data_IF_990565734401
#
_entry.id   IF_990565734401
#
_cell.length_a   1.000
_cell.length_b   1.000
_cell.length_c   1.000
_cell.angle_alpha   90.00
_cell.angle_beta   90.00
_cell.angle_gamma   90.00
#
_symmetry.space_group_name_H-M   'P 1'
#
loop_
_entity.id
_entity.type
_entity.pdbx_description
1 polymer ?
#
# COMPACT_ATOMS: atom_id res chain seq x y z
N UNK A 1 65.33 20.71 -17.95
CA UNK A 1 64.46 19.55 -17.46
C UNK A 1 64.23 19.70 -16.23
N UNK A 2 64.58 19.91 -15.40
CA UNK A 2 63.98 19.41 -13.64
C UNK A 2 63.01 20.74 -13.60
N UNK A 3 62.85 21.84 -14.27
CA UNK A 3 61.53 22.41 -13.60
C UNK A 3 60.59 21.69 -14.62
N UNK A 4 60.20 21.55 -15.65
CA UNK A 4 58.82 20.90 -15.90
C UNK A 4 59.22 19.25 -15.56
N UNK A 5 59.41 18.75 -14.83
CA UNK A 5 59.45 17.88 -14.17
C UNK A 5 58.52 17.88 -12.17
N UNK A 6 58.71 19.10 -12.00
CA UNK A 6 58.50 19.48 -10.55
C UNK A 6 57.15 20.10 -10.90
N UNK A 7 56.70 20.85 -11.97
CA UNK A 7 55.33 21.49 -12.30
C UNK A 7 54.76 20.27 -12.87
N UNK A 8 55.00 19.40 -13.31
CA UNK A 8 54.15 17.92 -13.60
C UNK A 8 53.48 17.20 -12.46
N UNK A 9 54.38 17.06 -11.54
CA UNK A 9 54.28 16.36 -9.94
C UNK A 9 53.33 17.43 -9.39
N UNK A 10 53.18 18.26 -8.99
CA UNK A 10 52.35 19.75 -8.42
C UNK A 10 51.52 19.81 -9.46
N UNK A 11 51.12 19.38 -10.44
CA UNK A 11 49.63 19.59 -11.05
C UNK A 11 49.43 18.32 -11.20
N UNK A 12 49.73 17.05 -10.92
CA UNK A 12 49.39 15.44 -10.76
C UNK A 12 48.82 16.06 -8.89
N UNK A 13 49.79 16.51 -8.36
CA UNK A 13 49.18 15.81 -6.55
C UNK A 13 47.81 16.85 -6.25
N UNK A 14 47.63 17.94 -7.22
CA UNK A 14 46.59 18.80 -7.21
C UNK A 14 45.28 18.12 -7.60
N UNK A 15 45.87 17.45 -8.95
CA UNK A 15 44.57 16.68 -8.96
C UNK A 15 43.88 15.94 -9.05
N UNK A 16 45.25 14.43 -8.30
CA UNK A 16 44.60 13.91 -7.24
C UNK A 16 43.96 13.71 -5.87
N UNK A 17 44.74 15.24 -5.68
CA UNK A 17 44.01 16.08 -3.96
C UNK A 17 42.69 16.41 -4.52
N UNK A 18 42.31 16.90 -5.45
CA UNK A 18 40.83 17.25 -6.14
C UNK A 18 40.04 15.93 -6.10
N UNK A 19 40.41 14.72 -6.74
CA UNK A 19 40.00 14.16 -7.42
C UNK A 19 39.28 12.71 -5.94
N UNK A 20 40.19 12.85 -5.24
CA UNK A 20 39.67 12.71 -3.91
C UNK A 20 38.97 13.67 -2.85
N UNK A 21 39.62 14.82 -2.56
CA UNK A 21 38.38 15.97 -1.51
C UNK A 21 37.06 15.99 -2.45
N UNK A 22 37.07 16.24 -3.66
CA UNK A 22 35.48 16.60 -4.25
C UNK A 22 34.39 15.65 -3.84
N UNK A 23 34.61 14.03 -4.25
CA UNK A 23 34.04 13.31 -3.92
C UNK A 23 33.34 13.23 -2.07
N UNK A 24 34.32 13.17 -1.17
CA UNK A 24 34.64 13.07 0.00
C UNK A 24 33.91 14.33 0.85
N UNK A 25 33.82 15.55 0.28
CA UNK A 25 33.23 16.75 0.40
C UNK A 25 31.42 16.40 -0.21
N UNK A 26 31.45 15.78 -0.91
CA UNK A 26 30.18 15.68 -1.89
C UNK A 26 29.35 14.97 -0.78
N UNK A 27 30.09 13.70 -0.15
CA UNK A 27 29.64 12.49 0.42
C UNK A 27 29.03 12.70 1.61
N UNK A 28 29.71 13.98 3.12
CA UNK A 28 29.59 14.57 4.04
C UNK A 28 28.47 15.26 3.86
N UNK A 29 28.10 16.34 2.32
CA UNK A 29 27.20 17.25 2.44
C UNK A 29 25.58 16.60 1.91
N UNK A 30 25.83 15.74 1.21
CA UNK A 30 24.63 14.78 1.16
C UNK A 30 23.97 13.73 2.68
N UNK A 31 24.93 13.07 3.02
CA UNK A 31 24.78 12.65 4.08
C UNK A 31 24.03 13.58 5.66
N UNK A 32 24.41 14.96 5.74
CA UNK A 32 24.23 15.98 5.80
C UNK A 32 22.43 16.13 5.78
N UNK A 33 22.29 16.15 4.75
CA UNK A 33 21.08 16.66 4.15
C UNK A 33 19.94 15.47 4.55
N UNK A 34 20.35 14.04 4.63
CA UNK A 34 19.56 13.14 4.68
C UNK A 34 19.10 13.32 6.05
N UNK A 35 19.99 13.27 7.03
CA UNK A 35 19.68 13.19 8.52
C UNK A 35 19.16 14.83 8.49
N UNK A 36 19.43 15.65 8.28
CA UNK A 36 18.36 16.83 8.47
C UNK A 36 16.73 16.58 7.97
N UNK A 37 16.85 15.99 7.02
CA UNK A 37 15.78 15.26 6.07
C UNK A 37 14.77 14.81 7.34
N UNK A 38 15.66 13.69 7.63
CA UNK A 38 15.59 12.36 8.63
C UNK A 38 14.61 12.98 10.18
N UNK A 39 15.11 13.64 10.51
CA UNK A 39 14.85 14.66 11.57
C UNK A 39 13.71 14.90 11.99
N UNK A 40 13.55 16.00 10.71
CA UNK A 40 12.47 16.87 10.01
C UNK A 40 10.98 15.94 9.87
N UNK A 41 11.98 14.78 9.56
CA UNK A 41 10.48 13.59 9.12
C UNK A 41 9.60 13.25 10.88
N UNK A 42 11.05 12.77 11.67
CA UNK A 42 10.57 12.31 13.48
C UNK A 42 10.17 13.08 13.36
N UNK A 43 10.12 14.80 13.65
CA UNK A 43 9.66 15.90 14.25
C UNK A 43 8.33 16.35 13.27
N UNK A 44 7.69 15.27 12.31
CA UNK A 44 6.34 15.46 11.65
C UNK A 44 6.17 16.42 10.67
N UNK A 45 7.55 17.46 10.38
CA UNK A 45 8.12 18.48 9.66
C UNK A 45 7.61 18.06 8.32
N UNK A 46 6.81 17.52 7.43
CA UNK A 46 6.66 16.99 6.82
C UNK A 46 7.39 17.83 5.23
N UNK A 47 6.58 18.87 5.44
CA UNK A 47 6.55 20.09 4.21
C UNK A 47 8.18 20.34 4.02
N UNK A 48 8.83 20.43 5.13
CA UNK A 48 10.64 21.01 5.12
C UNK A 48 11.39 19.82 4.76
N UNK A 49 10.88 18.69 5.16
CA UNK A 49 11.42 17.16 5.03
C UNK A 49 11.33 17.38 3.67
N UNK A 50 10.23 16.99 2.90
CA UNK A 50 10.08 17.46 1.32
C UNK A 50 10.89 18.21 0.44
N UNK A 51 11.24 19.04 1.01
CA UNK A 51 12.43 20.11 0.36
C UNK A 51 13.61 20.12 0.52
N UNK A 52 14.43 19.28 1.36
CA UNK A 52 15.57 18.80 1.76
C UNK A 52 15.52 17.37 0.95
N UNK A 53 14.61 16.77 0.42
CA UNK A 53 14.05 15.56 -0.52
C UNK A 53 14.53 15.94 -1.97
N UNK A 54 13.44 17.26 -2.05
CA UNK A 54 13.97 17.55 -3.26
C UNK A 54 15.05 18.10 -4.34
N UNK A 55 15.98 19.32 -2.96
CA UNK A 55 17.66 19.77 -3.11
C UNK A 55 18.07 18.68 -3.18
N UNK A 56 18.00 17.59 -2.42
CA UNK A 56 18.85 16.02 -2.83
C UNK A 56 19.10 15.85 -4.15
N UNK A 57 17.43 15.01 -4.67
CA UNK A 57 17.61 14.90 -5.90
C UNK A 57 18.05 15.67 -6.81
N UNK A 58 17.98 17.25 -7.11
CA UNK A 58 18.44 18.38 -7.76
C UNK A 58 19.90 18.25 -7.88
N UNK A 59 20.48 17.65 -7.18
CA UNK A 59 21.96 18.00 -6.60
C UNK A 59 22.87 16.66 -7.25
N UNK A 60 21.94 15.44 -6.55
CA UNK A 60 22.63 14.20 -6.52
C UNK A 60 21.50 13.18 -7.33
N UNK A 61 21.03 13.44 -8.19
CA UNK A 61 20.32 12.64 -9.22
C UNK A 61 20.33 10.97 -9.41
N UNK A 62 21.75 10.95 -9.43
CA UNK A 62 21.87 9.45 -10.02
C UNK A 62 22.68 8.89 -8.53
N UNK A 63 22.44 9.53 -7.43
CA UNK A 63 22.72 8.61 -6.45
C UNK A 63 21.94 7.46 -6.07
N UNK A 64 22.46 6.46 -5.38
CA UNK A 64 21.62 5.64 -5.15
C UNK A 64 20.73 5.53 -3.96
N UNK A 65 20.54 6.62 -3.50
CA UNK A 65 19.49 6.94 -2.20
C UNK A 65 18.38 7.60 -3.25
N UNK A 66 18.66 8.27 -4.01
CA UNK A 66 17.94 9.07 -4.90
C UNK A 66 16.38 8.57 -5.48
N UNK A 67 16.65 7.04 -5.91
CA UNK A 67 15.01 6.77 -6.26
C UNK A 67 14.42 6.41 -4.59
N UNK A 68 14.79 6.24 -3.43
CA UNK A 68 14.19 6.01 -2.39
C UNK A 68 14.13 7.48 -1.91
N UNK A 69 14.73 8.68 -1.69
CA UNK A 69 14.18 9.85 -1.55
C UNK A 69 13.15 10.15 -2.30
N UNK A 70 12.95 9.68 -3.80
CA UNK A 70 11.91 10.53 -4.27
C UNK A 70 10.39 9.24 -3.65
N UNK A 71 10.48 8.54 -3.82
CA UNK A 71 9.49 7.06 -3.08
C UNK A 71 8.85 7.54 -1.34
N UNK A 72 10.12 9.00 -0.79
CA UNK A 72 9.44 9.17 0.32
C UNK A 72 9.14 10.37 0.41
N UNK A 73 9.67 11.44 -0.54
CA UNK A 73 8.83 12.46 -0.75
C UNK A 73 7.10 12.06 -1.17
N UNK A 74 6.73 11.15 -2.12
CA UNK A 74 5.56 10.74 -2.25
C UNK A 74 4.62 10.34 -0.73
N UNK A 75 5.42 9.50 -0.06
CA UNK A 75 4.76 9.01 1.46
C UNK A 75 4.73 10.08 2.38
N UNK A 76 5.22 11.33 2.24
CA UNK A 76 5.38 12.37 2.71
C UNK A 76 4.09 13.52 2.40
N UNK A 77 3.36 13.37 0.93
CA UNK A 77 2.61 14.20 0.78
C UNK A 77 1.21 13.26 1.33
N UNK A 78 1.54 12.32 1.58
CA UNK A 78 -0.17 11.39 2.08
C UNK A 78 -0.23 11.58 3.24
N UNK A 79 0.99 11.63 4.31
CA UNK A 79 0.63 12.19 5.61
C UNK A 79 0.30 13.60 5.66
N UNK A 80 0.50 14.07 4.71
CA UNK A 80 -0.28 15.75 4.71
C UNK A 80 -1.78 15.74 4.13
N UNK A 81 -2.26 14.42 3.28
CA UNK A 81 -3.37 14.02 3.15
C UNK A 81 -3.47 15.18 1.32
N UNK A 82 -1.91 15.63 0.95
CA UNK A 82 -1.94 15.75 -0.61
C UNK A 82 -1.85 15.19 -1.32
N UNK A 83 -2.69 14.23 -1.74
CA UNK A 83 -2.90 12.83 -2.94
C UNK A 83 -2.57 13.18 -4.29
N UNK A 84 -2.67 14.36 -4.74
CA UNK A 84 -2.72 15.19 -5.96
C UNK A 84 -0.89 14.96 -5.95
N UNK A 85 0.01 15.48 -5.15
CA UNK A 85 1.44 15.67 -5.36
C UNK A 85 1.51 14.28 -5.12
N UNK A 86 1.38 13.76 -4.36
CA UNK A 86 1.83 12.08 -3.43
C UNK A 86 1.25 11.02 -4.95
N UNK A 87 0.28 11.22 -5.86
CA UNK A 87 0.36 10.56 -6.83
C UNK A 87 1.39 10.53 -8.11
N UNK A 88 1.73 12.65 -8.10
CA UNK A 88 2.61 12.98 -8.92
C UNK A 88 4.17 12.19 -8.57
N UNK A 89 4.32 12.77 -7.73
CA UNK A 89 5.83 11.97 -7.05
C UNK A 89 5.82 10.52 -7.67
N UNK A 90 4.61 9.39 -7.05
CA UNK A 90 4.83 8.08 -7.24
C UNK A 90 4.67 7.31 -9.15
N UNK A 91 4.51 8.95 -10.02
CA UNK A 91 4.59 8.44 -10.99
C UNK A 91 5.66 9.18 -11.32
N UNK A 92 5.90 10.30 -11.10
CA UNK A 92 7.71 10.00 -11.32
C UNK A 92 8.76 9.30 -10.79
N UNK A 93 8.71 8.53 -9.93
CA UNK A 93 9.43 7.31 -9.46
C UNK A 93 9.05 5.93 -10.68
N UNK A 94 8.13 5.81 -11.21
CA UNK A 94 8.07 4.77 -12.04
C UNK A 94 8.32 5.17 -13.44
N UNK A 95 8.43 6.54 -13.56
CA UNK A 95 8.74 6.58 -14.89
C UNK A 95 10.46 6.47 -14.98
N UNK A 96 10.93 7.24 -13.83
CA UNK A 96 12.78 7.46 -13.79
C UNK A 96 13.06 6.12 -13.20
N UNK A 97 12.79 5.00 -12.85
CA UNK A 97 12.92 3.70 -12.11
C UNK A 97 12.48 2.78 -12.62
N UNK A 98 11.93 2.85 -13.77
CA UNK A 98 11.13 1.22 -14.65
C UNK A 98 11.72 0.06 -14.02
N UNK A 99 11.09 -0.76 -13.86
CA UNK A 99 11.26 -1.93 -13.02
C UNK A 99 11.52 -2.39 -11.74
N UNK A 100 12.29 -1.28 -11.00
CA UNK A 100 12.99 -1.07 -9.33
C UNK A 100 10.98 -1.87 -8.56
N UNK A 101 11.50 -2.41 -7.11
CA UNK A 101 11.28 -3.39 -6.43
C UNK A 101 10.13 -1.55 -5.91
N UNK A 102 10.52 -0.59 -5.81
CA UNK A 102 10.00 0.58 -5.59
C UNK A 102 8.81 0.91 -6.92
N UNK A 103 8.83 0.48 -8.01
CA UNK A 103 7.71 0.74 -9.03
C UNK A 103 6.60 0.36 -8.47
N UNK A 104 6.21 -1.45 -8.07
CA UNK A 104 5.01 -1.78 -7.64
C UNK A 104 4.73 -1.76 -6.51
N UNK A 105 5.77 -0.86 -5.29
CA UNK A 105 5.10 0.08 -4.18
C UNK A 105 4.59 1.34 -4.70
N UNK A 106 5.07 1.96 -5.60
CA UNK A 106 4.57 2.95 -6.03
C UNK A 106 3.32 2.96 -6.59
N UNK A 107 3.14 1.46 -7.33
CA UNK A 107 1.55 1.92 -8.12
C UNK A 107 0.68 1.20 -7.02
N UNK A 108 1.28 0.08 -5.97
CA UNK A 108 0.05 0.36 -4.75
C UNK A 108 -0.51 1.97 -3.97
N UNK A 109 1.08 2.35 -3.74
CA UNK A 109 0.94 3.58 -2.98
C UNK A 109 -0.10 5.00 -3.81
N UNK A 110 -0.46 4.52 -5.25
CA UNK A 110 -1.04 5.75 -5.96
C UNK A 110 -2.71 4.88 -5.72
N UNK A 111 -2.74 3.45 -5.82
CA UNK A 111 -4.20 3.09 -5.85
C UNK A 111 -5.02 3.67 -4.12
N UNK A 112 -3.32 3.61 -3.14
CA UNK A 112 -4.50 4.31 -1.62
C UNK A 112 -4.57 5.82 -1.71
N UNK A 113 -3.76 6.76 -2.61
CA UNK A 113 -4.06 8.12 -2.82
C UNK A 113 -5.15 8.06 -3.16
N UNK A 114 -5.63 7.34 -4.80
CA UNK A 114 -6.80 7.75 -5.10
C UNK A 114 -7.99 7.61 -4.40
N UNK A 115 -7.67 6.46 -3.94
CA UNK A 115 -8.95 5.50 -3.05
C UNK A 115 -9.15 6.83 -1.63
N UNK A 116 -8.42 6.92 -1.11
CA UNK A 116 -8.42 8.26 0.06
C UNK A 116 -8.92 9.67 -0.38
N UNK A 117 -8.57 9.93 -1.69
CA UNK A 117 -8.81 11.33 -2.19
C UNK A 117 -10.46 10.88 -2.73
N UNK A 118 -10.69 9.88 -2.39
CA UNK A 118 -12.70 9.57 -3.22
C UNK A 118 -12.25 9.55 -4.75
N UNK A 119 -11.25 9.38 -5.31
CA UNK A 119 -11.22 9.33 -6.89
C UNK A 119 -11.18 7.60 -7.16
N UNK A 120 -12.42 7.40 -7.27
CA UNK A 120 -12.81 5.65 -6.87
C UNK A 120 -13.00 5.05 -8.36
N UNK A 121 -13.07 6.01 -9.60
CA UNK A 121 -12.56 5.35 -10.97
C UNK A 121 -11.24 5.10 -10.89
N UNK A 122 -10.37 6.27 -10.93
CA UNK A 122 -8.89 6.36 -10.93
C UNK A 122 -8.25 5.04 -10.37
N UNK A 123 -8.63 4.67 -9.07
CA UNK A 123 -8.10 4.02 -7.88
C UNK A 123 -8.53 2.27 -8.82
N UNK A 124 -9.85 2.06 -9.05
CA UNK A 124 -10.53 0.69 -10.03
C UNK A 124 -9.39 1.01 -11.49
N UNK A 125 -9.09 1.90 -11.86
CA UNK A 125 -8.21 1.97 -13.06
C UNK A 125 -6.72 1.25 -12.81
N UNK A 126 -6.46 1.93 -11.92
CA UNK A 126 -4.79 1.54 -11.44
C UNK A 126 -4.65 0.46 -10.70
N UNK A 127 -5.77 -0.34 -10.35
CA UNK A 127 -5.81 -1.55 -9.40
C UNK A 127 -5.80 -2.25 -10.54
N UNK A 128 -6.52 -2.90 -11.37
CA UNK A 128 -6.71 -2.98 -12.60
C UNK A 128 -5.24 -3.17 -13.39
N UNK A 129 -4.77 -2.21 -13.59
CA UNK A 129 -3.58 -1.77 -13.93
C UNK A 129 -2.35 -2.88 -13.55
N UNK A 130 -2.60 -2.62 -11.70
CA UNK A 130 -1.58 -3.49 -11.07
C UNK A 130 -1.89 -5.32 -10.95
N UNK A 131 -3.09 -5.54 -11.12
CA UNK A 131 -3.38 -6.85 -11.53
C UNK A 131 -2.99 -7.72 -12.63
N UNK A 132 -2.91 -7.00 -13.94
CA UNK A 132 -2.30 -6.75 -15.07
C UNK A 132 -0.88 -6.94 -15.74
N UNK A 133 -0.34 -6.12 -14.40
CA UNK A 133 1.61 -5.61 -14.63
C UNK A 133 1.83 -7.10 -13.77
N UNK A 134 1.50 -7.11 -12.40
CA UNK A 134 2.04 -7.98 -11.12
C UNK A 134 1.37 -8.95 -10.99
N UNK A 135 0.85 -10.18 -11.54
CA UNK A 135 -0.38 -11.10 -11.40
C UNK A 135 0.05 -11.95 -9.96
N UNK A 136 1.70 -12.07 -10.13
CA UNK A 136 2.03 -13.01 -9.18
C UNK A 136 2.55 -12.26 -7.86
N UNK A 137 2.44 -10.72 -7.41
CA UNK A 137 2.53 -10.31 -6.24
C UNK A 137 1.52 -10.82 -5.23
N UNK A 138 2.01 -11.18 -4.16
CA UNK A 138 1.23 -11.08 -2.86
C UNK A 138 0.31 -10.29 -2.87
N UNK A 139 0.27 -9.09 -3.09
CA UNK A 139 -0.89 -7.24 -2.31
C UNK A 139 -1.45 -8.06 -3.87
N UNK A 140 -1.50 -7.84 -5.12
CA UNK A 140 -2.58 -8.18 -5.79
C UNK A 140 -3.67 -8.74 -5.94
N UNK A 141 -4.13 -9.96 -4.70
CA UNK A 141 -5.25 -10.53 -4.53
C UNK A 141 -6.13 -8.94 -3.70
N UNK A 142 -5.37 -8.35 -3.30
CA UNK A 142 -5.85 -7.09 -2.02
C UNK A 142 -6.47 -6.11 -3.34
N UNK A 143 -5.46 -6.19 -4.20
CA UNK A 143 -6.42 -4.62 -5.15
C UNK A 143 -7.54 -5.21 -6.02
N UNK A 144 -7.72 -6.75 -6.34
CA UNK A 144 -8.76 -7.12 -6.92
C UNK A 144 -10.10 -6.81 -5.80
N UNK A 145 -9.71 -7.52 -4.53
CA UNK A 145 -10.81 -6.90 -3.64
C UNK A 145 -10.86 -5.47 -3.37
N UNK A 146 -10.12 -4.47 -3.19
CA UNK A 146 -10.18 -3.22 -3.29
C UNK A 146 -11.35 -2.63 -4.34
N UNK A 147 -11.44 -3.16 -5.03
CA UNK A 147 -12.19 -2.55 -6.98
C UNK A 147 -13.53 -3.31 -6.17
N UNK A 148 -13.76 -4.25 -5.82
CA UNK A 148 -14.65 -4.92 -5.13
C UNK A 148 -15.34 -4.14 -3.44
N UNK A 149 -14.46 -3.40 -2.72
CA UNK A 149 -14.90 -2.49 -1.44
C UNK A 149 -15.19 -1.44 -2.43
N UNK A 150 -14.51 -0.72 -3.69
CA UNK A 150 -15.24 0.46 -3.96
C UNK A 150 -16.32 -0.03 -4.43
N UNK A 151 -16.53 -0.60 -5.39
CA UNK A 151 -18.07 -0.89 -5.58
C UNK A 151 -19.37 -0.80 -4.57
N UNK A 152 -19.08 -1.84 -3.77
CA UNK A 152 -19.72 -1.78 -1.91
C UNK A 152 -19.76 -0.64 -1.84
N UNK A 153 -19.17 0.51 -1.76
CA UNK A 153 -19.28 1.80 -0.97
C UNK A 153 -20.19 2.66 -2.03
N UNK A 154 -19.88 2.28 -3.20
CA UNK A 154 -20.79 3.29 -4.73
C UNK A 154 -22.51 2.81 -4.37
N UNK A 155 -22.53 1.64 -3.75
CA UNK A 155 -23.99 0.88 -3.85
C UNK A 155 -23.82 -0.25 -4.52
N UNK A 156 -23.02 -0.27 -5.55
CA UNK A 156 -22.94 -1.16 -6.61
C UNK A 156 -22.78 -2.65 -6.36
N UNK A 157 -23.35 -3.22 -5.32
CA UNK A 157 -23.44 -4.52 -5.19
C UNK A 157 -23.35 -5.57 -6.49
N UNK A 158 -24.17 -5.59 -7.53
CA UNK A 158 -23.48 -6.37 -8.66
C UNK A 158 -22.30 -6.49 -9.15
N UNK A 159 -21.53 -5.26 -9.05
CA UNK A 159 -19.74 -5.05 -9.40
C UNK A 159 -19.13 -5.45 -8.60
N UNK A 160 -19.26 -5.02 -6.91
CA UNK A 160 -18.92 -5.79 -5.88
C UNK A 160 -18.61 -7.33 -5.70
N UNK A 161 -19.87 -7.81 -6.45
CA UNK A 161 -19.83 -9.45 -6.03
C UNK A 161 -19.14 -9.89 -7.29
N UNK A 162 -19.56 -9.22 -8.25
CA UNK A 162 -18.48 -9.56 -9.49
C UNK A 162 -16.94 -9.45 -9.28
N UNK A 163 -16.20 -8.33 -8.72
CA UNK A 163 -15.40 -8.53 -8.18
C UNK A 163 -14.43 -9.04 -7.25
N UNK A 164 -15.74 -9.30 -6.37
CA UNK A 164 -15.11 -10.24 -4.92
C UNK A 164 -15.16 -11.95 -5.57
N UNK A 165 -15.79 -11.96 -6.43
CA UNK A 165 -16.18 -13.58 -6.68
C UNK A 165 -14.75 -13.82 -7.45
N UNK A 166 -13.95 -12.65 -8.39
CA UNK A 166 -12.52 -13.09 -9.01
C UNK A 166 -11.73 -13.00 -8.03
N UNK A 167 -11.73 -13.04 -7.05
CA UNK A 167 -10.77 -13.13 -5.51
C UNK A 167 -10.79 -14.16 -5.44
N UNK A 168 -11.90 -15.12 -5.24
CA UNK A 168 -12.31 -16.30 -4.82
C UNK A 168 -11.63 -16.92 -6.05
N UNK A 169 -12.23 -16.86 -7.18
CA UNK A 169 -11.85 -18.00 -8.45
C UNK A 169 -9.88 -17.80 -8.34
N UNK A 170 -9.59 -16.77 -8.95
CA UNK A 170 -7.97 -16.39 -8.98
C UNK A 170 -6.85 -16.52 -7.78
N UNK A 171 -7.80 -16.48 -6.79
CA UNK A 171 -6.70 -16.79 -5.48
C UNK A 171 -7.38 -16.79 -4.44
N UNK A 172 -7.86 -18.19 -4.33
CA UNK A 172 -8.40 -19.25 -3.33
C UNK A 172 -7.64 -19.05 -2.05
N UNK A 173 -6.66 -19.74 -2.44
CA UNK A 173 -5.75 -19.66 -1.20
C UNK A 173 -5.19 -18.66 -0.20
N UNK A 174 -5.62 -17.29 -0.55
CA UNK A 174 -4.83 -16.50 -0.59
C UNK A 174 -5.60 -15.51 1.28
N UNK A 175 -4.84 -15.00 1.90
CA UNK A 175 -5.51 -13.90 3.14
C UNK A 175 -6.38 -13.19 2.41
N UNK A 176 -6.27 -12.65 1.80
CA UNK A 176 -7.63 -11.76 1.17
C UNK A 176 -8.94 -12.50 0.81
N UNK A 177 -8.67 -13.87 0.01
CA UNK A 177 -9.60 -14.52 -0.16
C UNK A 177 -10.35 -15.39 1.25
N UNK A 178 -9.93 -15.49 2.42
CA UNK A 178 -10.10 -15.86 3.16
C UNK A 178 -11.42 -14.91 4.21
N UNK A 179 -11.30 -13.67 3.76
CA UNK A 179 -11.87 -12.73 4.25
C UNK A 179 -13.18 -12.18 3.33
N UNK A 180 -13.12 -12.75 1.89
CA UNK A 180 -14.28 -11.99 0.80
C UNK A 180 -15.49 -13.06 1.13
N UNK A 181 -15.79 -13.93 1.70
CA UNK A 181 -17.03 -14.49 2.06
C UNK A 181 -17.94 -13.97 2.69
N UNK A 182 -17.10 -13.12 3.92
CA UNK A 182 -18.00 -12.25 4.66
C UNK A 182 -18.47 -10.87 4.41
N UNK A 183 -17.21 -9.89 3.41
CA UNK A 183 -17.93 -8.94 2.32
C UNK A 183 -19.33 -9.13 1.65
N UNK A 184 -18.77 -10.45 0.71
CA UNK A 184 -19.98 -10.65 0.28
C UNK A 184 -21.23 -10.95 0.72
N UNK A 185 -21.44 -11.37 2.18
CA UNK A 185 -22.35 -11.67 3.49
C UNK A 185 -23.23 -10.12 3.87
N UNK A 186 -22.31 -9.10 3.55
CA UNK A 186 -22.08 -7.88 4.09
C UNK A 186 -23.01 -7.49 3.01
N UNK A 187 -22.59 -7.59 1.75
CA UNK A 187 -23.43 -6.97 0.32
C UNK A 187 -24.88 -7.61 0.33
N UNK A 188 -25.20 -9.30 0.61
CA UNK A 188 -26.50 -9.52 0.99
C UNK A 188 -27.03 -9.15 1.99
N UNK A 189 -26.52 -8.70 3.44
CA UNK A 189 -26.93 -8.19 4.42
C UNK A 189 -27.77 -6.89 3.86
N UNK A 190 -27.20 -5.69 3.47
CA UNK A 190 -27.64 -4.38 3.23
C UNK A 190 -28.25 -4.68 1.88
N UNK A 191 -28.49 -5.89 1.25
CA UNK A 191 -29.74 -6.37 -0.08
C UNK A 191 -30.79 -6.48 1.36
N UNK A 192 -31.33 -6.67 2.37
CA UNK A 192 -32.02 -7.61 3.24
C UNK A 192 -32.09 -9.30 2.68
N UNK A 193 -31.09 -9.77 2.12
CA UNK A 193 -31.23 -10.94 1.52
C UNK A 193 -30.67 -11.93 2.97
N UNK A 194 -31.00 -11.68 4.30
CA UNK A 194 -30.24 -12.71 5.06
C UNK A 194 -30.48 -14.02 5.13
N UNK A 195 -30.93 -14.58 4.46
CA UNK A 195 -30.85 -16.28 4.05
C UNK A 195 -29.61 -16.71 3.17
N UNK A 196 -28.88 -15.47 1.72
CA UNK A 196 -27.95 -15.79 1.29
C UNK A 196 -26.55 -15.40 2.27
N UNK A 197 -27.02 -14.38 3.11
CA UNK A 197 -25.90 -13.69 4.24
C UNK A 197 -25.48 -14.80 4.86
N UNK A 198 -26.39 -15.28 5.60
CA UNK A 198 -25.72 -16.55 5.94
C UNK A 198 -25.46 -18.11 5.85
N UNK A 199 -25.17 -18.11 4.35
CA UNK A 199 -25.10 -19.33 3.33
C UNK A 199 -23.95 -18.90 3.29
N UNK A 200 -23.61 -17.48 3.26
CA UNK A 200 -21.66 -17.02 3.00
C UNK A 200 -21.58 -17.09 4.36
N UNK A 201 -21.68 -17.21 5.55
CA UNK A 201 -20.84 -16.74 6.59
C UNK A 201 -20.67 -18.24 7.17
N UNK A 202 -21.79 -19.44 6.88
CA UNK A 202 -21.61 -20.74 6.92
C UNK A 202 -20.59 -20.71 6.11
N UNK A 203 -20.47 -20.76 5.63
CA UNK A 203 -18.52 -21.30 4.59
C UNK A 203 -17.45 -20.72 5.12
N UNK A 204 -17.13 -19.64 5.59
CA UNK A 204 -16.35 -18.93 6.79
C UNK A 204 -16.10 -19.49 7.42
N UNK A 205 -17.21 -20.23 8.70
CA UNK A 205 -17.25 -21.12 9.53
C UNK A 205 -16.87 -22.57 9.41
N UNK A 206 -16.88 -23.06 8.44
CA UNK A 206 -16.91 -24.22 7.87
C UNK A 206 -15.47 -24.37 7.21
N UNK A 207 -14.88 -23.23 6.88
CA UNK A 207 -13.67 -23.54 5.90
C UNK A 207 -12.14 -24.08 6.69
N UNK A 208 -11.44 -24.67 6.07
CA UNK A 208 -10.24 -25.50 6.59
C UNK A 208 -9.52 -24.30 6.80
N UNK A 209 -9.69 -22.68 7.35
CA UNK A 209 -9.36 -21.86 8.12
C UNK A 209 -8.75 -22.24 9.29
N UNK A 210 -7.72 -21.67 9.85
CA UNK A 210 -7.13 -22.45 11.21
C UNK A 210 -7.37 -20.54 11.71
N UNK A 211 -7.87 -19.32 11.12
CA UNK A 211 -7.69 -18.64 11.33
C UNK A 211 -9.23 -17.77 12.47
N UNK A 212 -8.89 -18.76 13.19
CA UNK A 212 -10.18 -18.51 14.78
C UNK A 212 -10.66 -16.67 14.34
N UNK A 213 -9.80 -15.60 14.67
CA UNK A 213 -10.29 -14.46 14.25
C UNK A 213 -11.35 -14.00 13.45
N UNK A 214 -11.10 -14.61 11.95
CA UNK A 214 -11.73 -14.97 10.96
C UNK A 214 -13.15 -15.25 11.53
N UNK A 215 -13.17 -16.45 11.92
CA UNK A 215 -15.13 -17.36 12.42
C UNK A 215 -15.19 -16.88 13.71
N UNK A 216 -14.54 -16.38 14.32
CA UNK A 216 -15.49 -15.50 15.56
C UNK A 216 -16.11 -14.24 14.68
N UNK A 217 -15.43 -13.80 14.13
CA UNK A 217 -15.70 -12.10 13.57
C UNK A 217 -17.56 -13.22 12.39
N UNK A 218 -17.41 -13.89 11.50
CA UNK A 218 -18.46 -14.85 11.02
C UNK A 218 -19.67 -15.29 11.88
N UNK A 219 -18.97 -15.42 13.02
CA UNK A 219 -19.93 -15.98 13.94
C UNK A 219 -20.92 -14.65 14.75
N UNK A 220 -19.90 -13.73 15.13
CA UNK A 220 -20.53 -12.07 15.65
C UNK A 220 -21.67 -11.71 14.77
N UNK A 221 -21.11 -11.57 12.64
CA UNK A 221 -21.86 -11.01 11.95
C UNK A 221 -23.05 -12.01 11.82
N UNK A 222 -23.28 -13.43 11.86
CA UNK A 222 -23.99 -14.40 12.21
C UNK A 222 -25.31 -13.94 13.00
N UNK A 223 -24.48 -13.65 14.53
CA UNK A 223 -25.50 -13.19 15.51
C UNK A 223 -26.42 -11.83 15.44
N UNK A 224 -25.64 -10.74 14.54
CA UNK A 224 -26.35 -9.44 14.22
C UNK A 224 -27.26 -9.90 13.23
N UNK A 225 -27.43 -10.53 12.18
CA UNK A 225 -28.25 -11.56 11.29
C UNK A 225 -29.61 -11.80 11.72
N UNK A 226 -29.04 -12.63 13.32
CA UNK A 226 -30.45 -13.30 13.58
C UNK A 226 -31.31 -12.19 14.66
N UNK A 227 -30.74 -11.27 15.11
CA UNK A 227 -30.92 -9.88 15.76
C UNK A 227 -31.77 -9.30 14.99
N UNK A 228 -31.47 -8.89 13.79
CA UNK A 228 -32.34 -7.85 12.97
C UNK A 228 -33.53 -8.79 12.47
N UNK A 229 -33.50 -10.15 13.01
CA UNK A 229 -34.42 -10.98 12.28
C UNK A 229 -35.53 -11.38 13.75
N UNK A 230 -35.17 -10.98 14.57
CA UNK A 230 -35.76 -11.24 15.51
C UNK A 230 -35.59 -12.69 16.76
N UNK A 231 -34.79 -13.25 15.60
CA UNK A 231 -34.23 -14.69 16.20
C UNK A 231 -33.46 -14.85 17.53
N UNK A 232 -33.56 -14.28 18.55
CA UNK A 232 -32.34 -13.65 19.62
C UNK A 232 -31.78 -15.11 20.45
N UNK A 233 -32.51 -16.07 20.68
CA UNK A 233 -31.74 -17.16 20.76
C UNK A 233 -30.64 -17.53 20.09
N UNK A 234 -31.34 -18.21 18.33
CA UNK A 234 -30.10 -18.41 17.41
C UNK A 234 -28.63 -16.95 17.62
N UNK A 235 -28.95 -15.65 18.20
CA UNK A 235 -28.43 -14.89 18.02
C UNK A 235 -27.39 -14.63 19.40
N UNK A 236 -27.73 -15.07 20.43
CA UNK A 236 -27.26 -15.66 21.93
C UNK A 236 -26.21 -17.05 21.82
N UNK A 237 -26.58 -17.89 21.04
CA UNK A 237 -25.97 -19.11 20.46
C UNK A 237 -25.06 -19.02 19.18
N UNK A 238 -24.99 -17.84 18.69
CA UNK A 238 -23.90 -17.33 17.78
C UNK A 238 -22.60 -16.76 18.28
N UNK A 239 -23.22 -15.76 19.03
CA UNK A 239 -22.31 -15.24 20.44
C UNK A 239 -21.55 -15.70 21.01
N UNK A 240 -22.01 -16.90 21.78
CA UNK A 240 -21.55 -17.38 22.49
C UNK A 240 -20.52 -18.08 21.60
N UNK A 241 -20.65 -19.00 20.58
CA UNK A 241 -19.39 -19.78 19.60
C UNK A 241 -18.38 -18.42 19.15
N UNK A 242 -18.62 -17.83 18.87
CA UNK A 242 -17.43 -16.34 18.90
C UNK A 242 -16.91 -16.45 19.94
N UNK A 243 -17.09 -16.13 20.94
CA UNK A 243 -16.13 -16.06 22.24
C UNK A 243 -15.60 -17.45 22.33
N UNK A 244 -16.02 -18.70 22.29
CA UNK A 244 -15.34 -19.87 22.00
C UNK A 244 -14.51 -20.25 21.18
N UNK A 245 -14.42 -19.35 20.06
CA UNK A 245 -13.55 -19.70 18.91
C UNK A 245 -12.31 -18.98 19.06
N UNK A 246 -12.30 -17.93 19.74
CA UNK A 246 -11.04 -16.76 20.06
C UNK A 246 -10.26 -17.55 21.47
N UNK A 247 -8.70 -17.35 21.20
CA UNK A 247 -8.50 -17.44 22.22
C UNK A 247 -8.14 -16.75 23.40
N UNK A 248 -7.95 -17.32 24.56
CA UNK A 248 -8.28 -16.57 25.69
C UNK A 248 -6.97 -15.23 26.52
#
# INVERSE_FOLDING_TARGET
>A
MKKNRRNLVLAILIMISLTILLPVYAQDNKEAMLRKAKKLTWDKNYTEAIKIYQDFLSKYPKDKDALKMQYKIGEWYMQLNDYEQAVKAFRELISQYPGSDFTIKAHHKIVDCYYRWGKYDEAIRESQEIINLYPDDERTPGKQAKIGHIYFKKKDYKRALAAYQKVLDNYPDTKTARGIQSDIAEIYFEEGKFSQAIEELKKVITSQSQDTQIKASAYIFLARIYEEKGQIDKAVTSYKKAMETLPE
#
